data_IF_787181593833
#
_entry.id   IF_787181593833
#
_cell.length_a   1.000
_cell.length_b   1.000
_cell.length_c   1.000
_cell.angle_alpha   90.00
_cell.angle_beta   90.00
_cell.angle_gamma   90.00
#
_symmetry.space_group_name_H-M   'P 1'
#
loop_
_entity.id
_entity.type
_entity.pdbx_description
1 polymer ?
#
# COMPACT_ATOMS: atom_id res chain seq x y z
N UNK A 1 -3.87 32.36 -3.10
CA UNK A 1 -2.95 31.72 -3.37
C UNK A 1 -3.00 30.39 -2.23
N UNK A 2 -3.21 30.81 -1.41
CA UNK A 2 -3.59 29.48 -0.45
C UNK A 2 -4.24 28.33 -0.66
N UNK A 3 -5.08 28.28 -1.54
CA UNK A 3 -6.23 27.01 -2.21
C UNK A 3 -5.25 25.90 -2.75
N UNK A 4 -4.16 26.95 -3.84
CA UNK A 4 -3.68 26.30 -4.44
C UNK A 4 -2.31 25.42 -3.75
N UNK A 5 -1.40 25.87 -2.78
CA UNK A 5 -0.63 25.41 -2.22
C UNK A 5 -0.82 24.07 -1.30
N UNK A 6 -2.38 24.20 -0.80
CA UNK A 6 -2.94 23.46 0.31
C UNK A 6 -3.50 22.23 -1.05
N UNK A 7 -4.05 22.29 -2.21
CA UNK A 7 -3.91 20.90 -3.27
C UNK A 7 -2.83 20.23 -3.59
N UNK A 8 -1.57 21.40 -4.10
CA UNK A 8 -0.24 20.44 -4.48
C UNK A 8 0.11 19.62 -2.51
N UNK A 9 0.14 20.65 -1.86
CA UNK A 9 0.36 20.11 -0.57
C UNK A 9 -0.34 18.14 -0.32
N UNK A 10 -2.06 18.30 -0.79
CA UNK A 10 -2.59 17.18 -0.58
C UNK A 10 -2.10 16.24 -1.84
N UNK A 11 -1.58 16.60 -3.08
CA UNK A 11 -1.25 15.79 -4.35
C UNK A 11 0.02 15.30 -4.08
N UNK A 12 0.86 15.81 -2.76
CA UNK A 12 2.32 15.53 -2.51
C UNK A 12 1.96 14.24 -1.85
N UNK A 13 1.32 14.70 -0.75
CA UNK A 13 0.97 13.54 0.08
C UNK A 13 0.29 11.82 -0.02
N UNK A 14 -0.71 12.10 -1.23
CA UNK A 14 -1.06 10.92 -2.04
C UNK A 14 -0.42 10.32 -2.67
N UNK A 15 0.46 11.20 -3.65
CA UNK A 15 1.48 10.52 -4.28
C UNK A 15 2.52 9.88 -3.44
N UNK A 16 2.86 10.20 -2.57
CA UNK A 16 3.67 9.81 -1.36
C UNK A 16 3.24 8.27 -0.78
N UNK A 17 2.15 8.38 -0.78
CA UNK A 17 0.99 7.40 -0.04
C UNK A 17 0.81 5.90 -0.81
N UNK A 18 0.57 6.78 -1.79
CA UNK A 18 0.48 5.61 -3.67
C UNK A 18 1.72 5.01 -3.48
N UNK A 19 3.02 5.58 -3.75
CA UNK A 19 4.55 5.52 -3.69
C UNK A 19 4.57 4.30 -3.09
N UNK A 20 4.49 4.65 -0.97
CA UNK A 20 4.88 3.68 -0.35
C UNK A 20 3.79 1.92 -0.54
N UNK A 21 2.87 2.39 -0.74
CA UNK A 21 1.75 1.30 -1.01
C UNK A 21 2.55 0.31 -2.24
N UNK A 22 2.98 1.20 -3.85
CA UNK A 22 3.45 0.65 -3.95
C UNK A 22 4.51 -0.21 -3.88
N UNK A 23 6.00 0.30 -2.88
CA UNK A 23 6.77 -0.15 -2.85
C UNK A 23 6.87 -1.78 -1.89
N UNK A 24 5.71 -1.38 -0.72
CA UNK A 24 5.65 -2.50 -0.26
C UNK A 24 4.94 -3.72 -0.98
N UNK A 25 4.22 -3.43 -1.78
CA UNK A 25 3.43 -4.04 -2.85
C UNK A 25 4.38 -5.07 -3.90
N UNK A 26 5.70 -4.25 -3.78
CA UNK A 26 6.76 -4.83 -4.69
C UNK A 26 7.69 -5.37 -4.02
N UNK A 27 7.77 -5.28 -2.57
CA UNK A 27 8.79 -6.21 -1.70
C UNK A 27 7.43 -7.58 -1.55
N UNK A 28 6.22 -7.26 -1.59
CA UNK A 28 5.53 -9.00 -0.87
C UNK A 28 5.97 -9.78 -2.79
N UNK A 29 5.73 -9.15 -3.54
CA UNK A 29 5.97 -9.57 -4.90
C UNK A 29 7.23 -10.30 -4.74
N UNK A 30 8.22 -9.94 -4.75
CA UNK A 30 9.65 -10.13 -4.96
C UNK A 30 9.87 -11.58 -3.57
N UNK A 31 9.33 -11.38 -2.60
CA UNK A 31 9.06 -12.60 -1.40
C UNK A 31 8.28 -13.70 -2.22
N UNK A 32 7.65 -13.57 -2.47
CA UNK A 32 6.79 -14.49 -3.08
C UNK A 32 7.17 -15.19 -4.10
N UNK A 33 7.99 -14.72 -5.05
CA UNK A 33 8.68 -15.23 -6.11
C UNK A 33 10.16 -16.17 -5.65
N UNK A 34 10.78 -15.43 -4.50
CA UNK A 34 11.59 -16.02 -3.47
C UNK A 34 11.12 -17.63 -3.34
N UNK A 35 9.93 -17.41 -2.66
CA UNK A 35 9.24 -18.49 -1.91
C UNK A 35 8.89 -19.58 -3.17
N UNK A 36 8.66 -19.23 -4.19
CA UNK A 36 8.74 -20.00 -5.24
C UNK A 36 9.63 -20.44 -5.81
N UNK A 37 11.29 -20.05 -5.88
CA UNK A 37 12.14 -20.35 -6.20
C UNK A 37 13.10 -21.43 -5.03
N UNK A 38 12.58 -21.33 -3.99
CA UNK A 38 12.80 -22.12 -2.33
C UNK A 38 11.91 -23.18 -2.77
N UNK A 39 10.63 -23.45 -3.32
CA UNK A 39 9.60 -25.07 -2.94
C UNK A 39 11.00 -25.52 -4.58
N UNK A 40 11.19 -24.95 -5.26
CA UNK A 40 12.31 -25.28 -6.31
C UNK A 40 13.45 -26.26 -6.45
N UNK A 41 13.94 -25.43 -4.92
CA UNK A 41 15.47 -26.13 -4.26
C UNK A 41 14.90 -26.95 -3.46
N UNK A 42 13.92 -27.57 -2.92
CA UNK A 42 13.18 -29.06 -2.27
C UNK A 42 13.50 -28.35 -0.82
N UNK A 43 13.65 -26.99 -0.12
CA UNK A 43 13.27 -26.50 1.26
C UNK A 43 12.34 -27.07 1.40
N UNK A 44 12.35 -27.30 2.96
CA UNK A 44 11.38 -27.76 3.51
C UNK A 44 9.75 -27.32 3.44
N UNK A 45 8.83 -27.69 3.30
CA UNK A 45 7.29 -26.99 3.51
C UNK A 45 7.19 -25.78 4.17
N UNK A 46 7.53 -25.97 5.28
CA UNK A 46 7.43 -25.30 6.52
C UNK A 46 7.75 -23.64 6.51
N UNK A 47 8.88 -24.25 5.67
CA UNK A 47 10.06 -22.29 5.50
C UNK A 47 9.07 -21.83 4.06
N UNK A 48 8.43 -22.41 3.19
CA UNK A 48 8.01 -22.03 2.15
C UNK A 48 6.45 -21.57 2.66
N UNK A 49 5.49 -22.02 4.11
CA UNK A 49 4.25 -21.81 4.27
C UNK A 49 4.59 -20.04 4.99
N UNK A 50 5.62 -20.51 6.11
CA UNK A 50 5.74 -19.44 6.54
C UNK A 50 6.37 -18.00 5.50
N UNK A 51 6.84 -18.17 4.67
CA UNK A 51 7.30 -17.24 3.45
C UNK A 51 6.27 -16.58 2.90
N UNK A 52 5.09 -17.49 2.09
CA UNK A 52 4.23 -17.36 1.63
C UNK A 52 3.12 -16.70 2.24
N UNK A 53 3.10 -17.05 3.87
CA UNK A 53 1.90 -16.61 4.91
C UNK A 53 2.54 -14.76 4.95
N UNK A 54 3.91 -14.67 4.96
CA UNK A 54 4.05 -13.50 5.17
C UNK A 54 4.04 -12.53 4.04
N UNK A 55 4.42 -12.99 2.83
CA UNK A 55 4.04 -12.04 1.35
C UNK A 55 2.06 -11.74 1.48
N UNK A 56 1.56 -13.01 1.93
CA UNK A 56 0.50 -12.20 1.96
C UNK A 56 -0.34 -11.24 3.18
N UNK A 57 0.21 -11.89 4.36
CA UNK A 57 -0.03 -10.39 5.36
C UNK A 57 0.36 -9.35 5.04
N UNK A 58 1.87 -9.25 4.01
CA UNK A 58 1.95 -7.55 3.61
C UNK A 58 1.43 -7.42 2.76
N UNK A 59 0.71 -8.43 1.94
CA UNK A 59 -0.41 -7.53 0.71
C UNK A 59 -1.29 -7.41 1.44
N UNK A 60 -2.13 -7.94 2.34
CA UNK A 60 -3.09 -7.60 3.31
C UNK A 60 -2.89 -6.47 4.13
N UNK A 61 -2.09 -6.07 4.51
CA UNK A 61 -1.83 -4.45 5.12
C UNK A 61 -1.99 -3.83 3.78
N UNK A 62 -1.09 -3.84 2.72
CA UNK A 62 -1.21 -2.93 1.72
C UNK A 62 -2.22 -2.34 1.24
N UNK A 63 -3.51 -3.33 1.15
CA UNK A 63 -5.33 -3.61 0.76
C UNK A 63 -5.55 -2.77 2.01
N UNK A 64 -5.27 -2.99 3.33
CA UNK A 64 -5.99 -2.24 4.34
C UNK A 64 -5.48 -0.49 4.36
N UNK A 65 -3.96 -0.34 4.04
CA UNK A 65 -3.59 0.77 4.01
C UNK A 65 -4.66 1.78 2.87
N UNK A 66 -3.96 1.32 1.57
CA UNK A 66 -4.64 1.66 0.80
C UNK A 66 -5.94 2.03 0.80
N UNK A 67 -7.14 1.41 1.44
CA UNK A 67 -8.29 1.31 2.24
C UNK A 67 -8.42 2.72 2.98
N UNK A 68 -7.58 2.90 3.80
CA UNK A 68 -7.31 3.66 4.63
C UNK A 68 -7.11 5.14 3.58
N UNK A 69 -5.90 5.37 3.00
CA UNK A 69 -5.89 6.53 2.37
C UNK A 69 -6.79 6.90 1.24
N UNK A 70 -7.62 6.37 0.49
CA UNK A 70 -8.96 6.32 0.27
C UNK A 70 -9.92 7.05 0.96
N UNK A 71 -10.18 6.53 2.15
CA UNK A 71 -11.26 6.67 2.60
C UNK A 71 -10.61 8.43 3.78
N UNK A 72 -9.56 8.83 3.88
CA UNK A 72 -9.34 9.91 4.39
C UNK A 72 -9.02 10.88 3.34
N UNK A 73 -8.72 10.38 1.84
CA UNK A 73 -8.73 11.48 0.70
C UNK A 73 -9.95 11.61 -0.21
N UNK A 74 -10.86 10.87 0.27
CA UNK A 74 -12.68 10.93 0.22
C UNK A 74 -13.28 12.16 1.18
N UNK A 75 -12.39 11.75 2.61
CA UNK A 75 -13.10 12.55 3.58
C UNK A 75 -12.16 14.57 3.61
N UNK A 76 -11.56 14.41 3.15
CA UNK A 76 -10.93 15.64 2.87
C UNK A 76 -11.64 16.11 1.72
N UNK A 77 -11.81 15.71 0.77
CA UNK A 77 -12.56 16.03 -0.27
C UNK A 77 -14.49 16.67 -0.42
N UNK A 78 -14.93 15.59 0.49
CA UNK A 78 -16.43 15.79 1.05
C UNK A 78 -16.08 17.24 2.05
N UNK A 79 -15.04 17.50 3.05
CA UNK A 79 -15.00 18.37 3.92
C UNK A 79 -14.85 19.94 3.26
N UNK A 80 -14.36 19.97 2.44
CA UNK A 80 -14.03 20.84 1.27
C UNK A 80 -15.10 21.42 0.67
N UNK A 81 -15.57 20.12 -0.15
CA UNK A 81 -17.08 20.52 -0.72
C UNK A 81 -18.34 21.34 0.15
N UNK A 82 -18.25 20.58 1.40
CA UNK A 82 -18.88 21.06 2.48
C UNK A 82 -18.86 22.42 3.33
N UNK A 83 -17.17 23.01 2.96
CA UNK A 83 -16.97 23.90 3.58
C UNK A 83 -17.14 25.44 2.48
N UNK A 84 -17.24 24.77 0.94
CA UNK A 84 -17.63 25.99 0.42
C UNK A 84 -18.59 26.29 -0.21
N UNK A 85 -19.82 25.84 0.55
CA UNK A 85 -21.17 25.77 0.63
C UNK A 85 -21.39 27.32 2.17
#
# INVERSE_FOLDING_TARGET
>A
MENKQINLELIMHFGFSVLYVLVVAAGAAVIEMAARGLSWLGVSDVSYYLLSGAARLLLAMDVVLLVLIMYFSARKLLRRAANEN
#
